data_IF_550126184583
#
_entry.id   IF_550126184583
#
_cell.length_a   1.000
_cell.length_b   1.000
_cell.length_c   1.000
_cell.angle_alpha   90.00
_cell.angle_beta   90.00
_cell.angle_gamma   90.00
#
_symmetry.space_group_name_H-M   'P 1'
#
loop_
_entity.id
_entity.type
_entity.pdbx_description
1 polymer ?
#
# COMPACT_ATOMS: atom_id res chain seq x y z
N UNK A 1 -48.13 27.38 -65.74
CA UNK A 1 -48.90 27.63 -64.65
C UNK A 1 -48.99 26.54 -63.80
N UNK A 2 -47.50 26.90 -62.83
CA UNK A 2 -48.17 25.66 -61.53
C UNK A 2 -46.47 26.10 -60.70
N UNK A 3 -46.92 26.49 -59.66
CA UNK A 3 -45.72 27.35 -58.90
C UNK A 3 -44.72 25.98 -58.17
N UNK A 4 -43.97 26.20 -57.59
CA UNK A 4 -43.34 25.15 -57.13
C UNK A 4 -42.74 25.52 -55.46
N UNK A 5 -43.52 25.27 -54.97
CA UNK A 5 -43.04 25.91 -53.53
C UNK A 5 -41.37 25.28 -52.69
N UNK A 6 -40.76 25.75 -52.41
CA UNK A 6 -39.07 25.06 -52.14
C UNK A 6 -39.71 25.01 -50.47
N UNK A 7 -39.72 24.17 -50.03
CA UNK A 7 -39.93 23.66 -48.44
C UNK A 7 -38.24 23.91 -47.91
N UNK A 8 -37.81 24.60 -47.50
CA UNK A 8 -36.58 24.70 -46.54
C UNK A 8 -36.62 24.17 -45.46
N UNK A 9 -36.04 22.77 -45.28
CA UNK A 9 -36.09 22.46 -44.15
C UNK A 9 -35.10 22.56 -43.46
N UNK A 10 -34.98 23.50 -42.29
CA UNK A 10 -34.16 23.65 -41.48
C UNK A 10 -33.88 22.88 -40.41
N UNK A 11 -32.44 22.04 -40.74
CA UNK A 11 -32.66 21.35 -39.79
C UNK A 11 -31.49 21.55 -38.42
N UNK A 12 -32.06 21.69 -37.06
CA UNK A 12 -31.94 22.15 -35.90
C UNK A 12 -31.06 21.19 -35.52
N UNK A 13 -29.83 21.29 -35.65
CA UNK A 13 -28.49 20.05 -35.18
C UNK A 13 -28.48 20.64 -34.08
N UNK A 14 -29.51 20.15 -33.12
CA UNK A 14 -29.07 19.94 -31.04
C UNK A 14 -28.20 19.37 -30.85
N UNK A 15 -26.80 19.87 -30.67
CA UNK A 15 -25.62 19.52 -29.94
C UNK A 15 -25.92 19.30 -28.37
N UNK A 16 -26.80 18.05 -28.05
CA UNK A 16 -26.25 17.29 -26.98
C UNK A 16 -25.07 17.71 -26.32
N UNK A 17 -24.68 18.97 -25.78
CA UNK A 17 -23.40 18.47 -25.12
C UNK A 17 -23.38 17.54 -24.06
N UNK A 18 -22.63 16.45 -24.06
CA UNK A 18 -22.66 15.35 -22.91
C UNK A 18 -21.25 15.77 -22.30
N UNK A 19 -21.83 16.39 -21.42
CA UNK A 19 -21.26 16.99 -20.36
C UNK A 19 -20.79 16.01 -19.49
N UNK A 20 -19.17 15.31 -20.15
CA UNK A 20 -18.43 14.49 -19.28
C UNK A 20 -18.04 15.17 -17.76
N UNK A 21 -18.78 14.85 -17.25
CA UNK A 21 -18.96 14.52 -15.75
C UNK A 21 -17.72 14.40 -15.15
N UNK A 22 -16.04 14.49 -15.27
CA UNK A 22 -15.30 14.53 -14.88
C UNK A 22 -15.35 13.50 -13.30
N UNK A 23 -15.77 12.54 -13.19
CA UNK A 23 -15.84 11.64 -11.94
C UNK A 23 -14.69 12.03 -10.95
N UNK A 24 -14.58 13.29 -10.11
CA UNK A 24 -13.28 13.96 -9.54
C UNK A 24 -13.45 12.78 -8.58
N UNK A 25 -13.30 11.40 -8.62
CA UNK A 25 -12.61 10.12 -8.13
C UNK A 25 -12.05 10.86 -6.75
N UNK A 26 -12.21 11.02 -5.06
CA UNK A 26 -11.02 10.72 -4.38
C UNK A 26 -10.00 10.30 -4.79
N UNK A 27 -8.96 11.04 -4.86
CA UNK A 27 -7.91 10.22 -4.58
C UNK A 27 -7.39 9.81 -3.67
N UNK A 28 -7.54 8.25 -3.11
CA UNK A 28 -7.40 7.58 -2.06
C UNK A 28 -5.91 7.59 -2.26
N UNK A 29 -5.11 8.19 -0.98
CA UNK A 29 -3.97 8.14 -0.98
C UNK A 29 -3.49 7.28 0.60
N UNK A 30 -3.59 6.63 1.02
CA UNK A 30 -3.73 5.67 2.52
C UNK A 30 -2.42 6.11 3.04
N UNK A 31 -2.64 6.75 4.13
CA UNK A 31 -1.70 7.40 5.13
C UNK A 31 -1.24 6.21 6.19
N UNK A 32 -0.23 5.50 6.61
CA UNK A 32 -0.41 4.96 8.07
C UNK A 32 0.88 6.18 9.12
N UNK A 33 0.30 5.94 10.03
CA UNK A 33 1.08 6.52 11.24
C UNK A 33 2.80 5.47 11.64
N UNK A 34 3.29 6.36 11.69
CA UNK A 34 4.64 6.12 12.19
C UNK A 34 5.87 6.71 13.18
N UNK A 35 5.77 6.15 13.95
CA UNK A 35 6.60 6.89 15.11
C UNK A 35 8.05 6.52 15.02
N UNK A 36 9.40 7.12 15.10
CA UNK A 36 10.13 6.33 15.42
C UNK A 36 10.73 6.46 16.75
N UNK A 37 11.65 5.18 17.56
CA UNK A 37 11.75 5.01 18.41
C UNK A 37 12.92 5.89 18.93
N UNK A 38 13.51 6.49 18.49
CA UNK A 38 14.52 7.37 18.51
C UNK A 38 14.11 8.90 18.95
N UNK A 39 12.73 9.18 19.63
CA UNK A 39 12.24 9.94 20.23
C UNK A 39 12.21 9.73 21.81
N UNK A 40 13.41 9.78 22.46
CA UNK A 40 13.61 8.84 23.80
C UNK A 40 13.22 10.16 24.37
N UNK A 41 12.73 11.74 24.19
CA UNK A 41 11.92 12.70 24.83
C UNK A 41 10.86 12.21 25.34
N UNK A 42 9.89 11.18 24.17
CA UNK A 42 8.23 11.53 24.28
C UNK A 42 8.23 9.83 25.21
N UNK A 43 7.14 10.13 26.13
CA UNK A 43 7.12 9.11 27.43
C UNK A 43 6.29 7.92 26.67
N UNK A 44 6.47 7.11 27.16
CA UNK A 44 5.65 5.41 26.08
C UNK A 44 3.83 5.51 25.98
N UNK A 45 3.66 6.12 27.37
CA UNK A 45 2.02 6.23 26.79
C UNK A 45 1.96 7.83 26.42
N UNK A 46 2.67 8.64 26.16
CA UNK A 46 2.30 9.79 25.74
C UNK A 46 2.47 9.51 23.74
N UNK A 47 3.73 8.66 23.89
CA UNK A 47 3.58 7.97 22.59
C UNK A 47 2.49 7.03 21.92
N UNK A 48 1.90 6.19 22.47
CA UNK A 48 0.74 5.53 22.49
C UNK A 48 -0.40 6.26 21.77
N UNK A 49 -0.99 7.55 23.10
CA UNK A 49 -1.48 8.62 22.88
C UNK A 49 -1.86 9.32 21.10
N UNK A 50 -0.32 9.92 20.91
CA UNK A 50 0.05 10.63 19.75
C UNK A 50 -0.09 9.76 18.77
N UNK A 51 0.23 8.46 18.78
CA UNK A 51 0.07 7.25 17.20
C UNK A 51 -1.55 7.27 17.55
N UNK A 52 -2.24 6.92 18.66
CA UNK A 52 -4.16 7.04 18.20
C UNK A 52 -4.44 8.30 17.60
N UNK A 53 -4.20 9.72 18.16
CA UNK A 53 -4.47 10.70 17.70
C UNK A 53 -4.21 11.36 16.11
N UNK A 54 -2.86 10.61 15.51
CA UNK A 54 -2.64 10.87 14.23
C UNK A 54 -3.11 9.56 13.57
N UNK A 55 -3.65 8.56 14.27
CA UNK A 55 -5.08 7.84 13.40
C UNK A 55 -6.05 8.28 12.92
N UNK A 56 -6.14 9.06 14.09
CA UNK A 56 -7.79 9.63 13.83
C UNK A 56 -7.80 10.80 13.14
N UNK A 57 -6.35 11.37 12.77
CA UNK A 57 -6.26 12.45 11.86
C UNK A 57 -6.20 11.57 10.50
N UNK A 58 -5.99 10.76 10.18
CA UNK A 58 -5.90 10.13 8.67
C UNK A 58 -6.92 9.68 8.67
N UNK A 59 -8.25 8.96 9.68
CA UNK A 59 -9.29 8.61 9.59
C UNK A 59 -10.04 9.77 9.07
N UNK A 60 -10.09 10.97 10.50
CA UNK A 60 -11.43 11.86 9.88
C UNK A 60 -11.15 12.13 8.86
N UNK A 61 -10.09 12.75 8.21
CA UNK A 61 -9.83 13.21 7.04
C UNK A 61 -10.13 11.99 5.44
N UNK A 62 -10.28 11.03 6.05
CA UNK A 62 -10.48 9.72 4.59
C UNK A 62 -9.14 8.98 4.27
N UNK A 63 -8.24 9.34 4.59
CA UNK A 63 -7.05 8.76 4.40
C UNK A 63 -6.37 7.56 5.72
N UNK A 64 -6.98 7.20 6.24
CA UNK A 64 -6.17 6.11 6.82
C UNK A 64 -6.12 4.65 6.10
N UNK A 65 -5.08 4.21 6.03
CA UNK A 65 -4.87 2.48 5.95
C UNK A 65 -5.83 1.81 6.49
N UNK A 66 -6.44 0.90 5.49
CA UNK A 66 -7.42 -0.33 5.87
C UNK A 66 -6.70 -1.67 5.96
N UNK A 67 -5.84 -1.84 5.45
CA UNK A 67 -4.91 -2.97 5.73
C UNK A 67 -3.56 -3.26 6.64
N UNK A 68 -3.44 -1.78 7.55
CA UNK A 68 -2.29 -1.89 8.12
C UNK A 68 -0.85 -1.74 7.54
N UNK A 69 -1.17 -1.28 6.36
CA UNK A 69 -0.12 -1.39 5.35
C UNK A 69 -0.31 0.23 4.60
N UNK A 70 0.53 1.03 4.64
CA UNK A 70 0.79 2.15 3.48
C UNK A 70 2.52 2.49 3.22
N UNK A 71 2.49 2.56 1.81
CA UNK A 71 3.81 3.18 1.07
C UNK A 71 4.03 4.45 2.09
N UNK A 72 2.93 5.24 1.97
CA UNK A 72 2.92 7.22 2.80
C UNK A 72 2.93 6.93 4.19
N UNK A 73 3.64 7.85 4.79
CA UNK A 73 3.25 7.88 6.32
C UNK A 73 3.14 8.94 6.90
N UNK A 74 2.55 9.23 7.77
CA UNK A 74 2.52 10.49 8.62
C UNK A 74 3.36 10.40 9.97
N UNK A 75 4.82 11.22 9.49
CA UNK A 75 5.85 10.85 10.88
C UNK A 75 5.69 11.88 12.45
N UNK A 76 5.60 11.98 13.24
CA UNK A 76 6.14 12.98 13.71
C UNK A 76 6.85 13.07 14.59
N UNK A 77 7.88 14.54 15.19
CA UNK A 77 8.60 15.11 15.54
C UNK A 77 8.24 15.93 16.79
N UNK A 78 8.61 15.57 18.01
CA UNK A 78 8.38 16.18 18.70
C UNK A 78 9.42 17.16 19.20
N UNK A 79 9.39 18.03 19.56
CA UNK A 79 10.56 19.24 20.44
C UNK A 79 10.19 20.12 21.64
N UNK A 80 10.54 20.01 22.55
CA UNK A 80 10.35 20.42 23.77
C UNK A 80 11.07 21.96 23.86
N UNK A 81 10.39 23.54 24.31
CA UNK A 81 10.53 24.47 23.78
C UNK A 81 10.88 24.71 24.62
N UNK A 82 10.48 24.82 25.93
CA UNK A 82 10.14 25.58 27.11
C UNK A 82 8.97 24.61 28.46
N UNK A 83 10.03 24.46 29.40
CA UNK A 83 9.64 23.60 30.66
C UNK A 83 9.30 24.89 31.71
N UNK A 84 8.35 25.04 32.53
CA UNK A 84 8.37 25.46 33.73
C UNK A 84 7.06 24.90 35.03
N UNK A 85 7.73 25.01 35.78
CA UNK A 85 6.95 24.30 37.44
C UNK A 85 6.58 24.97 38.08
N UNK A 86 4.95 25.47 38.11
CA UNK A 86 4.20 25.91 39.17
C UNK A 86 3.94 25.27 40.60
N UNK A 87 4.49 26.27 41.38
CA UNK A 87 4.47 25.59 42.38
C UNK A 87 2.79 25.49 43.30
N UNK A 88 2.74 24.49 43.90
CA UNK A 88 1.07 24.39 44.52
C UNK A 88 0.99 23.14 45.21
N UNK A 89 -0.08 22.27 45.90
CA UNK A 89 -0.32 21.40 46.22
C UNK A 89 -1.60 21.27 45.06
N UNK A 90 -1.55 20.28 44.14
CA UNK A 90 -0.31 19.65 43.28
C UNK A 90 0.38 20.50 42.59
N UNK A 91 1.88 20.20 42.18
CA UNK A 91 2.52 21.23 41.60
C UNK A 91 1.95 20.37 39.95
N UNK A 92 2.21 21.46 39.03
CA UNK A 92 2.02 21.82 37.66
C UNK A 92 3.01 22.07 36.81
N UNK A 93 3.11 21.11 35.97
CA UNK A 93 4.24 21.39 34.89
C UNK A 93 3.79 21.68 33.90
N UNK A 94 4.33 22.78 33.27
CA UNK A 94 3.66 23.45 31.85
C UNK A 94 4.35 23.37 31.24
N UNK A 95 4.65 23.05 29.96
CA UNK A 95 5.34 22.48 28.89
C UNK A 95 5.11 23.24 27.66
N UNK A 96 5.73 23.97 26.97
CA UNK A 96 5.45 24.20 25.47
C UNK A 96 6.29 23.46 24.43
N UNK A 97 5.47 23.08 23.93
CA UNK A 97 6.31 21.95 22.64
C UNK A 97 5.60 22.46 21.11
N UNK A 98 6.95 22.34 20.43
CA UNK A 98 6.32 22.15 19.11
C UNK A 98 6.54 20.32 18.27
N UNK A 99 5.21 20.38 17.99
CA UNK A 99 5.26 19.33 17.01
C UNK A 99 4.96 19.70 15.54
N UNK A 100 6.11 18.58 14.87
CA UNK A 100 6.61 18.86 13.26
C UNK A 100 5.77 17.56 12.99
N UNK A 101 4.82 17.66 12.18
CA UNK A 101 4.56 16.95 11.37
C UNK A 101 4.89 16.35 9.55
N UNK A 102 5.27 14.97 9.38
CA UNK A 102 5.86 14.83 8.14
C UNK A 102 4.70 14.05 6.70
N UNK A 103 4.35 14.05 5.90
CA UNK A 103 4.42 13.42 5.09
C UNK A 103 5.39 12.53 4.19
N UNK A 104 6.05 11.32 3.80
CA UNK A 104 6.63 10.89 3.66
C UNK A 104 6.63 9.39 2.98
N UNK A 105 7.75 8.98 1.99
CA UNK A 105 7.43 7.48 1.42
C UNK A 105 8.26 7.10 2.51
N UNK A 106 7.55 5.83 3.22
CA UNK A 106 8.71 4.82 4.16
C UNK A 106 9.97 3.96 3.66
N UNK A 107 9.75 4.19 2.26
CA UNK A 107 11.14 3.43 1.89
C UNK A 107 11.97 4.30 0.67
N UNK A 108 11.48 4.79 0.13
CA UNK A 108 11.93 6.17 -0.80
C UNK A 108 12.47 7.63 0.08
N UNK A 109 12.54 7.56 1.29
CA UNK A 109 12.94 8.61 2.39
C UNK A 109 12.96 9.89 2.28
N UNK A 110 11.54 9.92 1.12
CA UNK A 110 11.20 11.44 0.95
C UNK A 110 10.39 12.19 1.05
N UNK A 111 10.28 13.24 1.66
CA UNK A 111 9.34 14.20 2.26
C UNK A 111 8.27 15.06 1.38
N UNK A 112 6.79 14.47 1.36
CA UNK A 112 6.35 15.64 0.74
C UNK A 112 5.51 16.51 1.15
N UNK A 113 5.27 16.68 2.29
CA UNK A 113 5.18 17.21 3.14
C UNK A 113 5.30 17.90 4.50
N UNK A 114 5.39 19.01 5.23
CA UNK A 114 5.58 19.03 6.58
C UNK A 114 4.45 20.50 6.93
N UNK A 115 4.06 20.26 8.15
CA UNK A 115 3.72 20.94 8.56
C UNK A 115 3.90 21.45 10.59
N UNK A 116 3.99 22.46 11.63
CA UNK A 116 4.50 22.94 12.64
C UNK A 116 3.09 23.21 13.24
N UNK A 117 3.32 22.48 14.40
CA UNK A 117 1.94 23.12 15.38
C UNK A 117 2.75 23.01 16.63
N UNK A 118 2.59 24.40 17.70
CA UNK A 118 2.81 24.86 18.44
C UNK A 118 1.72 24.26 19.65
N UNK A 119 2.00 23.36 20.44
CA UNK A 119 1.06 23.07 21.43
C UNK A 119 1.60 22.96 22.94
N UNK A 120 0.50 23.42 24.06
CA UNK A 120 0.94 23.56 25.37
C UNK A 120 0.33 22.85 25.99
N UNK A 121 1.17 22.30 26.87
CA UNK A 121 0.88 20.81 28.02
C UNK A 121 0.80 21.13 29.45
N UNK A 122 -0.23 20.99 29.92
CA UNK A 122 -0.31 21.10 31.70
C UNK A 122 -0.78 20.17 32.33
N UNK A 123 0.20 19.62 33.25
CA UNK A 123 0.07 18.26 34.37
C UNK A 123 0.87 18.17 35.32
N UNK A 124 0.77 17.22 36.10
CA UNK A 124 0.66 17.26 37.61
C UNK A 124 2.60 15.94 37.28
N UNK A 125 2.66 15.63 35.96
CA UNK A 125 3.71 15.46 36.10
C UNK A 125 3.95 15.84 34.26
N UNK A 126 5.51 15.17 33.60
CA UNK A 126 5.55 15.77 32.37
C UNK A 126 4.91 14.68 31.70
N UNK A 127 4.60 13.63 31.91
CA UNK A 127 3.87 12.43 31.08
C UNK A 127 2.23 12.99 30.74
N UNK A 128 2.04 13.72 31.97
CA UNK A 128 0.10 14.86 31.84
C UNK A 128 0.32 15.90 30.95
N UNK A 129 1.40 16.04 31.12
CA UNK A 129 1.69 17.35 30.34
C UNK A 129 2.08 17.11 28.62
N UNK A 130 2.18 16.05 28.62
CA UNK A 130 2.63 15.50 26.96
C UNK A 130 0.96 15.30 26.35
N UNK A 131 0.56 14.25 27.10
CA UNK A 131 -1.00 13.97 26.58
C UNK A 131 -2.08 14.95 26.86
N UNK A 132 -1.96 16.31 27.85
CA UNK A 132 -2.39 17.29 27.64
C UNK A 132 -2.56 17.96 26.31
N UNK A 133 -1.37 18.02 25.76
CA UNK A 133 -1.07 19.03 24.67
C UNK A 133 -1.40 17.91 23.45
N UNK A 134 -0.89 16.95 23.54
CA UNK A 134 -1.50 15.46 22.27
C UNK A 134 -2.91 15.56 22.34
N UNK A 135 -3.85 15.95 23.57
CA UNK A 135 -4.79 15.66 23.57
C UNK A 135 -5.63 17.51 22.69
N UNK A 136 -5.04 18.40 22.44
CA UNK A 136 -4.83 19.90 21.85
C UNK A 136 -4.96 19.82 20.40
N UNK A 137 -4.17 18.30 19.91
CA UNK A 137 -4.28 18.27 17.97
C UNK A 137 -5.98 18.29 17.68
N UNK A 138 -6.13 19.17 17.28
CA UNK A 138 -7.70 19.03 16.70
C UNK A 138 -6.98 18.58 14.77
N UNK A 139 -8.35 17.02 14.75
CA UNK A 139 -8.04 16.64 13.33
C UNK A 139 -8.05 16.92 12.34
N UNK A 140 -9.54 18.05 12.33
CA UNK A 140 -10.15 18.99 11.54
C UNK A 140 -9.48 20.03 11.33
N UNK A 141 -8.46 21.11 12.23
CA UNK A 141 -8.03 21.97 11.87
C UNK A 141 -8.15 22.18 10.21
N UNK A 142 -7.78 23.79 10.06
CA UNK A 142 -7.20 24.30 9.02
C UNK A 142 -5.82 23.76 8.65
N UNK A 143 -4.81 23.92 9.51
CA UNK A 143 -3.61 23.78 9.19
C UNK A 143 -2.98 22.51 8.74
N UNK A 144 -3.76 21.29 10.11
CA UNK A 144 -3.81 19.73 9.12
C UNK A 144 -4.85 19.37 8.16
N UNK A 145 -5.78 19.78 7.81
CA UNK A 145 -6.72 19.53 6.44
C UNK A 145 -5.42 20.47 5.66
N UNK A 146 -4.85 21.80 5.32
CA UNK A 146 -4.09 22.19 4.42
C UNK A 146 -3.10 21.20 3.91
N UNK A 147 -2.29 20.62 5.34
CA UNK A 147 -0.87 19.63 5.22
C UNK A 147 -1.00 18.33 4.71
N UNK A 148 -2.04 17.91 4.95
CA UNK A 148 -3.13 16.74 4.39
C UNK A 148 -3.10 16.19 2.98
N UNK A 149 -3.59 17.79 2.08
CA UNK A 149 -3.90 17.94 1.12
C UNK A 149 -2.60 18.44 0.35
N UNK A 150 -2.24 19.31 0.54
CA UNK A 150 -0.27 19.55 -0.03
C UNK A 150 0.46 18.26 0.00
N UNK A 151 0.25 17.87 0.88
CA UNK A 151 1.06 16.11 1.03
C UNK A 151 0.40 15.29 0.03
N UNK A 152 -0.90 15.21 -0.24
CA UNK A 152 -1.22 14.22 -1.50
C UNK A 152 -0.54 14.85 -2.81
N UNK A 153 -1.49 16.01 -2.92
CA UNK A 153 -1.10 16.92 -4.15
C UNK A 153 0.55 17.19 -4.65
N UNK A 154 1.27 16.62 -4.23
CA UNK A 154 2.96 16.42 -3.95
C UNK A 154 3.22 14.96 -4.12
N UNK A 155 2.50 14.35 -3.69
CA UNK A 155 2.53 12.78 -3.86
C UNK A 155 2.15 12.35 -5.30
N UNK A 156 0.71 12.72 -6.29
CA UNK A 156 0.54 12.97 -7.12
C UNK A 156 1.14 13.39 -8.21
N UNK A 157 1.68 14.71 -8.24
CA UNK A 157 2.73 15.23 -8.85
C UNK A 157 4.05 14.72 -8.88
N UNK A 158 4.48 14.03 -8.06
CA UNK A 158 6.05 13.33 -7.81
C UNK A 158 5.62 12.16 -9.41
N UNK A 159 4.49 11.17 -8.35
CA UNK A 159 4.40 10.08 -9.04
C UNK A 159 3.66 10.28 -11.01
N UNK A 160 3.37 11.12 -10.84
CA UNK A 160 2.98 11.85 -12.65
C UNK A 160 3.92 12.42 -13.41
N UNK A 161 5.35 12.99 -12.66
CA UNK A 161 6.42 13.10 -13.46
C UNK A 161 7.22 11.91 -13.29
N UNK A 162 7.48 10.90 -12.55
CA UNK A 162 8.66 9.97 -12.49
C UNK A 162 7.34 8.99 -12.78
N UNK A 163 6.49 8.02 -12.87
CA UNK A 163 6.10 6.93 -13.14
C UNK A 163 6.71 6.12 -14.37
N UNK A 164 7.23 6.78 -15.74
CA UNK A 164 7.78 5.95 -16.67
C UNK A 164 9.14 5.57 -15.90
N UNK A 165 10.44 6.45 -14.91
CA UNK A 165 11.04 6.01 -14.55
C UNK A 165 10.97 4.65 -13.44
N UNK A 166 10.26 5.08 -12.91
CA UNK A 166 9.59 3.59 -11.71
C UNK A 166 8.96 2.63 -12.71
N UNK A 167 8.15 2.79 -13.83
CA UNK A 167 7.88 1.41 -14.67
C UNK A 167 9.48 0.71 -15.33
N UNK A 168 9.98 1.44 -15.45
CA UNK A 168 11.61 0.84 -16.41
C UNK A 168 12.55 0.59 -15.16
N UNK A 169 12.67 0.78 -14.18
CA UNK A 169 13.29 0.02 -12.94
C UNK A 169 12.75 -1.11 -12.32
N UNK A 170 11.52 -1.15 -12.52
CA UNK A 170 10.18 -2.26 -12.22
C UNK A 170 10.40 -3.61 -13.07
N UNK A 171 10.48 -3.14 -14.39
CA UNK A 171 11.02 -4.03 -15.73
C UNK A 171 12.64 -4.27 -15.50
N UNK A 172 13.57 -3.59 -15.07
CA UNK A 172 14.57 -4.17 -15.25
C UNK A 172 14.88 -5.00 -13.63
N UNK A 173 13.96 -5.05 -13.06
CA UNK A 173 14.14 -5.71 -11.63
C UNK A 173 13.20 -7.55 -12.08
N UNK A 174 12.38 -7.34 -12.71
CA UNK A 174 11.56 -8.17 -13.14
C UNK A 174 12.41 -8.89 -13.96
N UNK A 175 13.46 -8.46 -14.76
CA UNK A 175 14.65 -9.06 -16.32
C UNK A 175 15.24 -9.57 -15.18
N UNK A 176 16.05 -9.15 -14.22
CA UNK A 176 17.05 -9.92 -13.31
C UNK A 176 15.83 -11.08 -11.66
N UNK A 177 14.43 -11.01 -12.22
CA UNK A 177 13.80 -11.92 -11.71
C UNK A 177 13.43 -11.40 -10.58
N UNK A 178 13.87 -10.14 -9.44
CA UNK A 178 13.51 -9.39 -8.66
C UNK A 178 12.11 -9.32 -8.66
N UNK A 179 11.12 -10.17 -8.98
CA UNK A 179 9.91 -9.92 -9.16
C UNK A 179 9.11 -9.28 -8.02
N UNK A 180 8.98 -9.59 -6.22
CA UNK A 180 8.53 -8.97 -5.33
C UNK A 180 8.80 -7.61 -5.33
N UNK A 181 9.63 -7.27 -5.36
CA UNK A 181 10.14 -5.72 -5.66
C UNK A 181 9.82 -4.88 -6.89
N UNK A 182 9.75 -5.50 -7.65
CA UNK A 182 8.73 -5.05 -9.23
C UNK A 182 7.90 -4.03 -8.90
N UNK A 183 7.13 -5.64 -8.47
CA UNK A 183 5.87 -5.43 -8.55
C UNK A 183 5.54 -4.81 -6.76
N UNK A 184 6.45 -4.81 -5.75
CA UNK A 184 6.22 -3.48 -4.89
C UNK A 184 6.31 -2.10 -5.53
N UNK A 185 7.26 -1.63 -6.38
CA UNK A 185 7.19 -0.40 -6.84
C UNK A 185 6.48 0.09 -7.80
N UNK A 186 5.90 -0.63 -8.60
CA UNK A 186 4.88 -0.62 -9.69
C UNK A 186 3.67 -0.06 -8.83
N UNK A 187 3.27 -1.27 -7.49
CA UNK A 187 1.80 -0.91 -6.52
C UNK A 187 1.96 0.29 -5.87
N UNK A 188 3.52 1.31 -5.67
CA UNK A 188 3.51 2.56 -5.38
C UNK A 188 2.57 3.42 -5.99
N UNK A 189 3.02 3.29 -7.28
CA UNK A 189 2.03 4.14 -8.19
C UNK A 189 0.28 4.36 -8.02
N UNK A 190 0.20 5.89 -7.09
CA UNK A 190 -1.37 6.10 -6.83
C UNK A 190 -2.21 5.90 -8.15
N UNK A 191 -3.67 5.38 -7.71
CA UNK A 191 -4.43 5.10 -8.95
C UNK A 191 -5.22 6.35 -9.65
N UNK A 192 -4.86 7.24 -8.71
CA UNK A 192 -5.23 8.50 -9.29
C UNK A 192 -4.01 9.38 -10.19
N UNK A 193 -2.72 8.62 -10.11
CA UNK A 193 -1.43 9.04 -11.20
C UNK A 193 -2.03 8.68 -12.66
N UNK A 194 -1.53 9.54 -13.55
CA UNK A 194 -1.47 9.55 -15.01
C UNK A 194 -0.41 8.40 -15.46
N UNK A 195 0.45 7.54 -14.47
CA UNK A 195 0.92 6.56 -14.77
C UNK A 195 0.08 4.94 -14.43
N UNK A 196 -0.87 5.27 -13.55
CA UNK A 196 -1.28 3.72 -12.53
C UNK A 196 -2.05 3.05 -13.68
N UNK A 197 -2.25 3.11 -15.02
CA UNK A 197 -3.05 2.47 -16.06
C UNK A 197 -1.70 1.75 -16.53
N UNK A 198 -0.31 2.13 -16.99
CA UNK A 198 0.49 1.47 -17.35
C UNK A 198 0.97 0.82 -16.31
N UNK A 199 1.31 1.37 -15.29
CA UNK A 199 1.85 0.57 -14.35
C UNK A 199 1.19 -0.77 -13.82
N UNK A 200 -0.51 -0.52 -13.80
CA UNK A 200 -1.13 -1.73 -14.18
C UNK A 200 -0.87 -3.00 -15.01
N UNK A 201 -0.62 -2.52 -16.48
CA UNK A 201 -0.37 -3.13 -17.40
C UNK A 201 0.85 -3.74 -17.01
N UNK A 202 1.98 -3.59 -16.93
CA UNK A 202 3.19 -3.75 -16.40
C UNK A 202 3.35 -4.86 -15.66
N UNK A 203 2.39 -4.54 -14.59
CA UNK A 203 2.36 -5.47 -13.10
C UNK A 203 2.09 -6.62 -13.86
N UNK A 204 0.96 -6.81 -14.75
CA UNK A 204 0.07 -8.23 -15.00
C UNK A 204 1.35 -8.79 -15.54
N UNK A 205 2.18 -8.09 -16.36
CA UNK A 205 3.15 -8.93 -16.98
C UNK A 205 4.13 -9.84 -16.06
N UNK A 206 4.34 -8.69 -15.11
CA UNK A 206 5.87 -8.80 -14.38
C UNK A 206 4.87 -10.11 -13.36
N UNK A 207 4.00 -10.02 -12.85
CA UNK A 207 2.99 -11.23 -12.04
C UNK A 207 2.73 -12.63 -12.92
N UNK A 208 2.92 -12.24 -14.12
CA UNK A 208 2.74 -13.83 -14.90
C UNK A 208 4.28 -14.34 -15.06
N UNK A 209 5.20 -13.44 -15.27
CA UNK A 209 6.84 -14.05 -15.39
C UNK A 209 7.09 -15.15 -14.02
N UNK A 210 6.43 -13.90 -12.74
CA UNK A 210 6.39 -14.52 -11.60
C UNK A 210 5.71 -15.77 -11.10
N UNK A 211 4.79 -15.89 -11.57
CA UNK A 211 4.29 -17.04 -11.12
C UNK A 211 5.02 -18.13 -12.12
N UNK A 212 5.17 -18.07 -13.73
CA UNK A 212 5.47 -19.08 -14.51
C UNK A 212 6.80 -19.54 -13.67
N UNK A 213 7.95 -18.41 -13.46
CA UNK A 213 9.04 -18.69 -12.63
C UNK A 213 8.86 -19.73 -11.45
N UNK A 214 7.99 -18.87 -10.49
CA UNK A 214 7.27 -20.34 -9.32
C UNK A 214 6.74 -21.51 -9.72
N UNK A 215 6.06 -22.02 -10.72
CA UNK A 215 5.70 -22.76 -11.47
C UNK A 215 6.61 -24.05 -11.57
N UNK A 216 7.76 -23.34 -12.43
CA UNK A 216 8.65 -24.49 -13.01
C UNK A 216 9.81 -24.78 -12.00
N UNK A 217 10.03 -23.83 -10.89
CA UNK A 217 10.56 -24.23 -9.42
C UNK A 217 10.21 -25.26 -8.70
N UNK A 218 9.23 -24.87 -8.48
CA UNK A 218 7.90 -25.96 -7.46
C UNK A 218 7.42 -27.05 -8.56
N UNK A 219 7.40 -26.91 -9.75
CA UNK A 219 6.96 -28.32 -10.51
C UNK A 219 8.32 -29.04 -10.65
N UNK A 220 9.68 -28.55 -10.60
CA UNK A 220 10.41 -29.28 -10.18
C UNK A 220 10.91 -30.48 -8.67
N UNK A 221 10.89 -29.30 -8.15
CA UNK A 221 10.58 -29.97 -6.74
C UNK A 221 9.85 -31.49 -6.42
N UNK A 222 8.60 -31.01 -6.97
CA UNK A 222 7.60 -31.74 -6.59
C UNK A 222 7.76 -32.84 -7.58
N UNK A 223 8.48 -32.62 -8.82
CA UNK A 223 9.01 -34.12 -9.05
C UNK A 223 9.77 -34.71 -8.58
N UNK A 224 11.29 -33.96 -8.30
CA UNK A 224 11.86 -35.00 -7.56
C UNK A 224 11.70 -35.33 -6.20
N UNK A 225 10.66 -34.68 -5.35
CA UNK A 225 10.42 -35.31 -3.89
C UNK A 225 9.15 -36.99 -4.62
N UNK A 226 8.68 -36.31 -5.87
CA UNK A 226 7.88 -37.75 -5.89
C UNK A 226 9.00 -38.83 -6.70
N UNK A 227 9.82 -38.59 -7.15
CA UNK A 227 10.52 -39.48 -8.13
C UNK A 227 11.67 -40.39 -6.84
N UNK A 228 12.02 -39.25 -5.82
CA UNK A 228 12.74 -40.45 -4.48
C UNK A 228 11.83 -41.10 -3.81
N UNK A 229 10.99 -41.11 -3.84
CA UNK A 229 9.70 -42.09 -2.80
C UNK A 229 8.70 -42.17 -3.72
N UNK A 230 8.37 -42.97 -4.19
CA UNK A 230 6.93 -43.04 -4.70
C UNK A 230 5.68 -44.00 -3.97
N UNK A 231 5.56 -43.44 -2.68
CA UNK A 231 4.66 -43.80 -1.76
C UNK A 231 3.72 -42.36 -1.08
N UNK A 232 2.96 -42.91 0.28
CA UNK A 232 2.52 -41.57 0.79
C UNK A 232 3.53 -40.70 1.40
N UNK A 233 4.97 -40.73 1.83
CA UNK A 233 5.50 -39.84 2.03
C UNK A 233 6.03 -38.96 0.52
N UNK A 234 6.66 -39.64 0.07
CA UNK A 234 6.78 -38.30 -1.41
C UNK A 234 5.57 -38.02 -2.10
N UNK A 235 4.51 -39.01 -2.16
CA UNK A 235 3.05 -37.76 -2.51
C UNK A 235 3.06 -36.26 -1.60
N UNK A 236 3.29 -36.64 -0.23
CA UNK A 236 3.10 -35.24 1.04
C UNK A 236 3.62 -34.45 0.33
N UNK A 237 4.98 -34.75 0.31
CA UNK A 237 6.05 -33.63 -0.09
C UNK A 237 6.10 -33.16 -1.31
N UNK A 238 5.94 -34.11 -2.19
CA UNK A 238 5.39 -33.08 -3.76
C UNK A 238 3.75 -32.35 -3.84
N UNK A 239 3.21 -33.01 -2.74
CA UNK A 239 2.12 -32.01 -2.73
C UNK A 239 2.18 -30.97 -2.19
N UNK A 240 2.72 -30.63 -1.06
CA UNK A 240 3.54 -29.44 -0.48
C UNK A 240 4.06 -28.35 -1.58
N UNK A 241 4.47 -28.64 -2.25
CA UNK A 241 5.59 -27.89 -3.47
C UNK A 241 4.18 -27.60 -4.32
N UNK A 242 3.18 -28.90 -5.15
CA UNK A 242 2.51 -28.39 -5.80
C UNK A 242 1.20 -27.40 -5.34
N UNK A 243 1.02 -26.41 -4.23
CA UNK A 243 0.32 -26.06 -3.68
C UNK A 243 0.74 -24.75 -4.06
N UNK A 244 1.80 -23.84 -4.24
CA UNK A 244 2.41 -23.18 -4.28
C UNK A 244 2.65 -22.43 -5.98
N UNK A 245 1.68 -23.49 -7.12
CA UNK A 245 1.57 -23.42 -8.12
C UNK A 245 0.40 -22.58 -8.27
N UNK A 246 0.55 -21.77 -9.43
CA UNK A 246 -1.07 -21.15 -9.40
C UNK A 246 -1.79 -21.51 -11.00
N UNK A 247 -3.22 -21.59 -11.01
CA UNK A 247 -3.37 -21.70 -12.00
C UNK A 247 -3.31 -21.12 -13.06
N UNK A 248 -2.71 -19.68 -13.67
CA UNK A 248 -2.69 -19.08 -14.70
C UNK A 248 -1.14 -19.13 -15.17
N UNK A 249 -0.26 -20.08 -14.50
CA UNK A 249 1.06 -20.40 -14.65
C UNK A 249 1.37 -21.17 -15.83
N UNK A 250 2.21 -20.98 -16.72
CA UNK A 250 2.26 -22.04 -18.47
C UNK A 250 2.62 -23.31 -17.42
N UNK A 251 3.28 -23.79 -16.92
CA UNK A 251 3.34 -25.36 -16.04
C UNK A 251 2.03 -25.99 -15.47
N UNK A 252 1.11 -25.39 -15.18
CA UNK A 252 0.06 -25.63 -14.39
C UNK A 252 -0.31 -26.87 -15.08
N UNK A 253 -0.93 -27.48 -16.24
CA UNK A 253 -1.57 -28.52 -17.17
C UNK A 253 -0.31 -29.52 -16.46
N UNK A 254 0.64 -29.56 -16.48
CA UNK A 254 2.28 -29.98 -16.19
C UNK A 254 1.96 -30.80 -15.05
N UNK A 255 2.00 -29.78 -13.82
CA UNK A 255 1.42 -30.14 -12.49
C UNK A 255 -0.05 -30.75 -12.49
N UNK A 256 -0.76 -30.70 -13.00
CA UNK A 256 -1.88 -31.22 -12.81
C UNK A 256 -1.54 -32.90 -13.35
N UNK A 257 -0.56 -33.19 -14.36
CA UNK A 257 -0.46 -34.46 -15.07
C UNK A 257 0.21 -35.12 -13.78
N UNK A 258 0.81 -34.47 -13.47
CA UNK A 258 1.70 -35.04 -12.34
C UNK A 258 0.95 -35.33 -11.17
N UNK A 259 0.06 -34.16 -10.85
CA UNK A 259 -1.04 -34.59 -9.55
C UNK A 259 -1.59 -36.01 -9.37
N UNK A 260 -2.39 -35.91 -11.04
CA UNK A 260 -3.50 -37.12 -11.37
C UNK A 260 -2.31 -38.02 -10.95
N UNK A 261 -1.09 -38.52 -11.74
CA UNK A 261 -0.29 -39.63 -11.45
C UNK A 261 0.35 -39.88 -9.92
N UNK A 262 0.41 -39.26 -8.97
CA UNK A 262 0.46 -39.32 -7.58
C UNK A 262 -0.92 -40.17 -7.14
N UNK A 263 -2.04 -39.35 -7.22
CA UNK A 263 -3.24 -39.34 -6.69
C UNK A 263 -3.57 -40.70 -6.79
N UNK A 264 -3.29 -41.09 -8.47
CA UNK A 264 -3.61 -42.82 -9.11
C UNK A 264 -3.03 -43.76 -7.99
N UNK A 265 -1.55 -43.07 -8.10
CA UNK A 265 -0.47 -44.43 -7.41
C UNK A 265 -1.43 -44.79 -5.61
N UNK A 266 -1.03 -43.15 -5.17
CA UNK A 266 -1.50 -43.57 -3.25
C UNK A 266 -3.50 -43.30 -3.18
N UNK A 267 -4.21 -43.50 -4.46
CA UNK A 267 -5.08 -43.32 -3.97
C UNK A 267 -5.75 -42.69 -2.75
N UNK A 268 -6.54 -43.42 -2.19
CA UNK A 268 -7.29 -42.18 -0.72
C UNK A 268 -6.44 -41.65 0.32
N UNK A 269 -5.42 -42.55 0.65
CA UNK A 269 -4.31 -41.71 1.52
C UNK A 269 -3.80 -40.24 1.27
N UNK A 270 -4.36 -39.87 -0.15
CA UNK A 270 -3.83 -38.41 -0.14
C UNK A 270 -4.97 -36.97 -0.46
N UNK A 271 -5.18 -36.78 0.64
CA UNK A 271 -5.98 -35.26 0.84
C UNK A 271 -5.37 -34.03 0.21
N UNK A 272 -5.10 -33.75 -0.69
CA UNK A 272 -4.16 -32.98 -1.48
C UNK A 272 -5.16 -32.30 -2.71
N UNK A 273 -5.20 -30.97 -2.76
CA UNK A 273 -6.29 -30.40 -4.02
C UNK A 273 -5.32 -28.82 -4.54
N UNK A 274 -5.41 -29.16 -5.57
CA UNK A 274 -4.63 -28.18 -6.41
C UNK A 274 -5.20 -26.81 -6.19
N UNK A 275 -4.78 -25.83 -6.25
CA UNK A 275 -5.27 -24.29 -5.99
C UNK A 275 -6.26 -24.70 -7.27
N UNK A 276 -7.33 -23.51 -7.48
CA UNK A 276 -8.47 -23.78 -8.94
C UNK A 276 -8.54 -21.72 -8.37
N UNK A 277 -9.33 -21.59 -9.20
CA UNK A 277 -9.82 -19.94 -9.27
C UNK A 277 -11.30 -20.70 -9.31
N UNK A 278 -11.97 -20.06 -8.60
CA UNK A 278 -13.13 -20.13 -8.32
C UNK A 278 -14.44 -19.79 -9.48
N UNK A 279 -13.94 -18.72 -10.17
CA UNK A 279 -14.52 -18.25 -11.18
C UNK A 279 -13.68 -17.25 -11.75
N UNK A 280 -14.52 -17.54 -13.47
CA UNK A 280 -13.58 -16.89 -14.45
C UNK A 280 -13.65 -15.18 -14.68
N UNK A 281 -15.29 -15.21 -14.16
CA UNK A 281 -15.43 -13.56 -14.11
C UNK A 281 -14.67 -12.67 -13.54
N UNK A 282 -14.45 -13.03 -12.76
CA UNK A 282 -13.54 -12.34 -11.66
C UNK A 282 -11.39 -12.37 -11.68
N UNK A 283 -11.21 -13.16 -12.39
CA UNK A 283 -10.06 -13.50 -13.04
C UNK A 283 -8.81 -12.68 -12.64
N UNK A 284 -9.26 -11.39 -13.56
CA UNK A 284 -8.34 -10.45 -13.74
C UNK A 284 -8.20 -9.78 -12.53
N UNK A 285 -9.38 -9.10 -11.66
CA UNK A 285 -9.39 -8.94 -10.60
C UNK A 285 -8.81 -9.74 -9.03
N UNK A 286 -9.17 -10.88 -9.42
CA UNK A 286 -7.94 -11.80 -8.25
C UNK A 286 -6.47 -11.93 -8.83
N UNK A 287 -6.09 -11.54 -9.95
CA UNK A 287 -4.79 -11.66 -10.69
C UNK A 287 -4.12 -9.67 -10.09
N UNK A 288 -4.75 -9.17 -10.05
CA UNK A 288 -4.64 -7.35 -9.66
C UNK A 288 -4.43 -7.69 -8.20
N UNK A 289 -5.23 -8.24 -7.10
CA UNK A 289 -4.95 -8.53 -5.89
C UNK A 289 -3.74 -9.37 -5.24
N UNK A 290 -4.10 -10.79 -5.93
CA UNK A 290 -2.83 -11.64 -5.66
C UNK A 290 -1.52 -10.76 -6.32
N UNK A 291 -1.05 -9.75 -7.14
CA UNK A 291 0.25 -9.19 -6.83
C UNK A 291 0.51 -8.04 -6.43
N UNK A 292 -1.07 -7.26 -5.85
CA UNK A 292 -0.83 -6.12 -5.20
C UNK A 292 -0.02 -6.78 -3.55
N UNK A 293 -0.83 -8.49 -3.12
CA UNK A 293 -0.48 -9.14 -2.01
C UNK A 293 1.16 -9.65 -2.06
N UNK A 294 1.70 -9.45 -3.06
CA UNK A 294 3.00 -10.06 -3.33
C UNK A 294 4.20 -8.83 -2.92
N UNK A 295 3.33 -7.60 -3.56
CA UNK A 295 4.08 -6.36 -3.66
C UNK A 295 4.13 -5.65 -1.83
N UNK A 296 2.90 -6.21 -1.41
CA UNK A 296 2.61 -5.48 -0.26
C UNK A 296 3.54 -6.94 0.80
N UNK A 297 3.73 -8.16 0.78
CA UNK A 297 4.17 -9.06 1.48
C UNK A 297 6.12 -8.39 1.45
N UNK A 298 6.33 -8.27 0.40
CA UNK A 298 7.76 -7.83 -0.02
C UNK A 298 7.93 -6.63 1.10
N UNK A 299 7.23 -5.62 1.30
CA UNK A 299 6.97 -4.10 1.81
C UNK A 299 7.39 -4.54 3.28
N UNK A 300 6.32 -5.67 3.80
CA UNK A 300 6.39 -5.60 5.32
C UNK A 300 7.41 -5.91 5.33
N UNK A 301 8.43 -6.96 4.62
CA UNK A 301 9.90 -7.77 4.87
C UNK A 301 10.85 -6.92 4.72
N UNK A 302 10.66 -5.63 3.97
CA UNK A 302 11.60 -4.70 3.96
C UNK A 302 11.33 -3.33 5.32
N UNK A 303 10.29 -2.95 6.03
CA UNK A 303 9.93 -2.77 6.91
C UNK A 303 11.28 -3.08 8.23
N UNK A 304 11.66 -1.80 8.46
CA UNK A 304 13.19 -2.35 9.45
C UNK A 304 12.48 -3.08 10.74
N UNK A 305 12.50 -3.87 11.46
CA UNK A 305 12.15 -4.52 12.68
C UNK A 305 12.86 -3.33 13.82
N UNK A 306 13.87 -2.43 13.66
CA UNK A 306 14.35 -1.20 14.29
C UNK A 306 14.29 -0.51 13.68
N UNK A 307 13.63 0.76 14.19
CA UNK A 307 13.97 1.72 12.55
C UNK A 307 14.96 2.87 12.84
N UNK A 308 15.94 2.96 12.01
CA UNK A 308 16.43 4.55 11.74
C UNK A 308 15.92 5.41 10.50
N UNK A 309 14.96 5.71 10.69
CA UNK A 309 14.41 6.64 9.05
C UNK A 309 15.32 7.95 9.68
N UNK A 310 16.42 8.37 8.63
CA UNK A 310 17.20 9.46 8.74
C UNK A 310 16.19 10.01 7.51
N UNK A 311 15.86 11.29 7.79
CA UNK A 311 15.24 12.31 6.70
C UNK A 311 16.61 12.81 6.25
N UNK A 312 17.06 12.52 5.17
CA UNK A 312 18.09 13.60 4.45
C UNK A 312 17.26 14.88 4.40
N UNK A 313 17.54 15.98 4.59
CA UNK A 313 16.83 17.30 4.49
C UNK A 313 17.81 17.99 3.50
#
# INVERSE_FOLDING_TARGET
MKQLSIFSMLILFLFTGKSIIAQTGTCDIPLMVYISEQDESLPRTAESQLSNKLIRVAADNGLAASNGYAQFVISPQFSVLGKNILPGPPRSFVYDFELTLFIGDSFGQKIFSSTTLSLKGVGENETKAYIDAIRKIAPKSKDIQAFLTDGKDKIVEYYNNNYQNIIKKAQSLAAQKNFEEAMFLLMAIPECSKGYDASLAVASKVYQQYVDDMCNRYLNKARTAWASQQNSYGAEEAGEYLTHIYPDAKCYGDAMVLYKEIKAKVKDDWNFVMKMYNDEVNLEKQRINAWKEVGVAYGRGQQPSTTHVYWRH
#
